data_IF_473457016982
#
_entry.id   IF_473457016982
#
_cell.length_a   1.000
_cell.length_b   1.000
_cell.length_c   1.000
_cell.angle_alpha   90.00
_cell.angle_beta   90.00
_cell.angle_gamma   90.00
#
_symmetry.space_group_name_H-M   'P 1'
#
loop_
_entity.id
_entity.type
_entity.pdbx_description
1 polymer ?
#
# COMPACT_ATOMS: atom_id res chain seq x y z
N UNK A 1 -40.58 -2.02 -36.50
CA UNK A 1 -41.09 -2.68 -34.89
C UNK A 1 -40.00 -3.32 -34.68
N UNK A 2 -38.75 -4.22 -35.41
CA UNK A 2 -37.48 -4.96 -34.84
C UNK A 2 -36.42 -4.12 -34.51
N UNK A 3 -36.48 -2.50 -34.77
CA UNK A 3 -35.31 -1.57 -34.49
C UNK A 3 -35.31 -1.66 -33.09
N UNK A 4 -36.56 -1.15 -32.15
CA UNK A 4 -36.75 -1.10 -31.31
C UNK A 4 -36.56 -1.90 -30.06
N UNK A 5 -36.96 -3.09 -30.80
CA UNK A 5 -36.09 -3.94 -29.85
C UNK A 5 -34.81 -4.56 -29.36
N UNK A 6 -33.94 -3.84 -30.62
CA UNK A 6 -32.58 -4.53 -31.18
C UNK A 6 -31.78 -3.22 -29.92
N UNK A 7 -32.36 -2.35 -30.05
CA UNK A 7 -31.76 -0.57 -29.38
C UNK A 7 -31.86 -1.60 -27.32
N UNK A 8 -32.99 -1.89 -27.02
CA UNK A 8 -33.04 -2.59 -25.57
C UNK A 8 -32.28 -3.72 -25.41
N UNK A 9 -32.52 -4.71 -26.32
CA UNK A 9 -31.42 -5.73 -26.04
C UNK A 9 -29.71 -5.19 -25.78
N UNK A 10 -29.25 -4.34 -26.71
CA UNK A 10 -28.11 -3.75 -26.80
C UNK A 10 -28.00 -3.07 -25.70
N UNK A 11 -28.94 -2.28 -25.07
CA UNK A 11 -28.69 -1.26 -23.75
C UNK A 11 -28.87 -2.75 -22.85
N UNK A 12 -29.25 -3.95 -22.77
CA UNK A 12 -29.09 -4.31 -21.30
C UNK A 12 -28.03 -5.17 -21.21
N UNK A 13 -27.32 -5.61 -22.56
CA UNK A 13 -26.26 -6.22 -22.29
C UNK A 13 -25.28 -5.59 -21.68
N UNK A 14 -24.94 -3.56 -22.52
CA UNK A 14 -23.88 -3.13 -21.83
C UNK A 14 -24.26 -3.25 -20.82
N UNK A 15 -25.41 -2.55 -19.90
CA UNK A 15 -25.80 -2.40 -18.48
C UNK A 15 -25.07 -3.79 -17.77
N UNK A 16 -25.48 -5.28 -18.52
CA UNK A 16 -24.63 -5.95 -17.91
C UNK A 16 -23.00 -5.90 -17.85
N UNK A 17 -22.67 -5.84 -18.79
CA UNK A 17 -21.16 -5.62 -19.05
C UNK A 17 -20.37 -4.60 -18.06
N UNK A 18 -21.50 -3.45 -17.75
CA UNK A 18 -20.84 -2.02 -16.61
C UNK A 18 -21.23 -2.72 -15.19
N UNK A 19 -21.91 -3.55 -15.40
CA UNK A 19 -22.30 -3.89 -13.71
C UNK A 19 -21.22 -5.06 -13.47
N UNK A 20 -20.47 -6.24 -14.17
CA UNK A 20 -19.94 -7.19 -14.36
C UNK A 20 -18.62 -6.21 -13.51
N UNK A 21 -17.76 -5.32 -14.81
CA UNK A 21 -16.57 -4.84 -14.84
C UNK A 21 -16.28 -3.76 -13.45
N UNK A 22 -17.50 -3.15 -12.92
CA UNK A 22 -17.63 -2.40 -12.27
C UNK A 22 -17.64 -3.58 -10.44
N UNK A 23 -18.40 -4.84 -10.41
CA UNK A 23 -17.80 -5.85 -10.02
C UNK A 23 -16.55 -6.30 -9.57
N UNK A 24 -16.06 -6.57 -11.21
CA UNK A 24 -14.67 -6.95 -10.78
C UNK A 24 -13.76 -5.69 -10.28
N UNK A 25 -14.25 -4.91 -10.63
CA UNK A 25 -13.01 -3.10 -10.29
C UNK A 25 -13.68 -3.44 -8.57
N UNK A 26 -14.35 -3.39 -8.25
CA UNK A 26 -14.67 -3.39 -6.83
C UNK A 26 -14.07 -4.96 -5.41
N UNK A 27 -13.91 -5.62 -6.61
CA UNK A 27 -13.41 -6.91 -6.27
C UNK A 27 -12.02 -6.78 -5.93
N UNK A 28 -10.99 -6.18 -6.79
CA UNK A 28 -9.73 -6.08 -6.63
C UNK A 28 -9.42 -4.75 -6.27
N UNK A 29 -9.56 -3.71 -6.20
CA UNK A 29 -9.45 -2.79 -4.49
C UNK A 29 -9.99 -3.26 -3.50
N UNK A 30 -11.08 -4.11 -3.33
CA UNK A 30 -11.42 -4.54 -1.74
C UNK A 30 -10.17 -5.99 -1.37
N UNK A 31 -10.17 -6.47 -2.44
CA UNK A 31 -9.25 -7.64 -2.30
C UNK A 31 -7.76 -6.84 -2.17
N UNK A 32 -7.68 -6.39 -2.24
CA UNK A 32 -5.77 -5.69 -1.68
C UNK A 32 -5.66 -6.55 -0.77
N UNK A 33 -4.84 -7.07 -0.57
CA UNK A 33 -4.35 -8.79 0.31
C UNK A 33 -3.99 -8.27 1.34
N UNK A 34 -4.38 -8.69 2.64
CA UNK A 34 -3.95 -8.95 4.07
C UNK A 34 -2.40 -8.57 3.59
N UNK A 35 -1.62 -9.49 3.16
CA UNK A 35 -0.26 -9.34 2.97
C UNK A 35 -0.14 -7.57 2.62
N UNK A 36 -0.33 -7.02 1.70
CA UNK A 36 0.24 -6.02 1.05
C UNK A 36 -0.61 -4.95 1.97
N UNK A 37 -1.40 -5.10 2.65
CA UNK A 37 -1.52 -4.12 3.66
C UNK A 37 -1.01 -4.38 4.74
N UNK A 38 -0.58 -5.18 5.21
CA UNK A 38 0.42 -5.42 6.26
C UNK A 38 2.39 -5.42 5.96
N UNK A 39 2.28 -5.67 4.82
CA UNK A 39 3.30 -4.63 3.87
C UNK A 39 3.57 -3.12 4.40
N UNK A 40 2.60 -2.89 3.93
CA UNK A 40 2.64 -0.90 4.01
C UNK A 40 3.01 -0.37 5.38
N UNK A 41 2.51 -1.58 6.45
CA UNK A 41 2.16 -1.25 7.89
C UNK A 41 3.68 -1.20 8.34
N UNK A 42 4.55 -2.21 7.67
CA UNK A 42 5.64 -2.81 8.33
C UNK A 42 6.58 -1.70 7.50
N UNK A 43 6.25 -0.90 6.40
CA UNK A 43 7.22 -0.34 5.91
C UNK A 43 7.31 1.31 6.90
N UNK A 44 5.95 1.52 6.61
CA UNK A 44 5.74 2.75 7.89
C UNK A 44 5.93 2.74 9.27
N UNK A 45 6.12 1.62 10.07
CA UNK A 45 6.82 1.18 11.34
C UNK A 45 8.42 1.44 10.92
N UNK A 46 8.68 1.10 10.22
CA UNK A 46 10.09 1.07 10.08
C UNK A 46 10.47 2.28 9.63
N UNK A 47 10.09 2.71 8.82
CA UNK A 47 10.29 3.99 8.44
C UNK A 47 10.35 5.65 9.43
N UNK A 48 9.24 5.70 10.18
CA UNK A 48 9.09 5.94 11.73
C UNK A 48 10.20 5.52 12.30
N UNK A 49 10.40 4.76 12.76
CA UNK A 49 11.64 3.89 13.52
C UNK A 49 12.76 4.80 13.23
N UNK A 50 13.34 4.88 11.85
CA UNK A 50 14.61 5.71 11.27
C UNK A 50 14.48 6.98 11.39
N UNK A 51 13.50 7.93 11.32
CA UNK A 51 13.32 9.40 11.95
C UNK A 51 13.25 9.27 13.08
N UNK A 52 13.20 8.65 13.83
CA UNK A 52 13.23 8.39 15.56
C UNK A 52 15.16 8.76 15.20
N UNK A 53 15.92 7.73 15.09
CA UNK A 53 16.77 6.99 15.37
C UNK A 53 17.75 8.39 15.09
N UNK A 54 17.72 9.19 13.86
CA UNK A 54 18.28 10.23 13.30
C UNK A 54 18.20 11.54 14.16
N UNK A 55 16.78 11.38 14.79
CA UNK A 55 16.00 12.76 15.72
C UNK A 55 16.94 12.34 16.97
N UNK A 56 17.47 11.39 17.44
CA UNK A 56 18.22 10.80 18.56
C UNK A 56 19.49 11.99 18.76
N UNK A 57 19.49 12.85 19.92
CA UNK A 57 20.79 13.60 20.01
C UNK A 57 21.95 12.84 20.68
N UNK A 58 23.50 13.09 20.18
CA UNK A 58 24.23 12.58 20.60
C UNK A 58 24.63 11.91 22.34
N UNK A 59 24.26 12.62 23.08
CA UNK A 59 24.25 12.32 24.10
C UNK A 59 23.43 10.94 24.45
N UNK A 60 22.24 11.62 23.93
CA UNK A 60 21.17 10.60 24.18
C UNK A 60 21.50 8.61 23.55
N UNK A 61 22.18 8.85 22.69
CA UNK A 61 22.59 7.97 21.70
C UNK A 61 24.14 7.10 22.98
N UNK A 62 25.05 8.01 23.35
CA UNK A 62 25.98 8.05 24.18
C UNK A 62 25.23 7.38 25.67
N UNK A 63 24.63 7.37 26.31
CA UNK A 63 23.82 6.87 27.08
C UNK A 63 23.58 5.47 27.11
N UNK A 64 22.83 5.01 25.49
CA UNK A 64 22.78 3.57 25.44
C UNK A 64 23.76 3.15 24.62
N UNK A 65 24.87 3.69 24.89
CA UNK A 65 26.22 2.92 23.76
C UNK A 65 26.45 2.93 22.78
N UNK A 66 25.43 3.58 22.17
CA UNK A 66 25.64 3.60 20.47
C UNK A 66 26.58 4.81 20.05
N UNK A 67 27.16 4.95 19.11
CA UNK A 67 27.75 5.70 18.25
C UNK A 67 26.65 6.53 17.17
N UNK A 68 26.50 7.41 16.43
CA UNK A 68 26.07 8.02 15.89
C UNK A 68 26.37 7.48 14.26
N UNK A 69 27.58 6.98 13.91
CA UNK A 69 28.22 6.46 12.63
C UNK A 69 26.75 4.93 12.98
N UNK A 70 27.18 4.18 14.00
CA UNK A 70 26.11 2.62 14.00
C UNK A 70 24.56 3.40 13.20
N UNK A 71 23.84 4.12 14.05
CA UNK A 71 22.98 4.68 14.06
C UNK A 71 22.23 4.73 12.99
N UNK A 72 23.27 5.82 12.27
CA UNK A 72 23.37 6.32 10.78
C UNK A 72 23.29 4.70 9.75
N UNK A 73 24.20 4.12 10.06
CA UNK A 73 24.12 2.95 9.17
C UNK A 73 23.20 1.86 8.70
N UNK A 74 22.32 1.80 10.45
CA UNK A 74 21.19 1.01 10.45
C UNK A 74 20.05 2.01 9.81
N UNK A 75 19.81 3.56 9.92
CA UNK A 75 19.05 3.92 9.55
C UNK A 75 18.85 4.34 7.98
N UNK A 76 19.98 3.92 7.40
CA UNK A 76 20.03 3.88 5.87
C UNK A 76 19.92 2.40 5.18
N UNK A 77 20.11 1.25 5.95
CA UNK A 77 19.56 -0.02 5.44
C UNK A 77 18.54 0.20 4.86
N UNK A 78 18.77 -0.53 3.03
CA UNK A 78 17.74 -0.70 2.41
C UNK A 78 16.83 -1.28 2.85
N UNK A 79 15.38 -1.56 2.49
CA UNK A 79 14.47 -2.30 2.73
C UNK A 79 14.59 -3.44 1.80
N UNK A 80 15.13 -4.47 2.27
CA UNK A 80 14.98 -5.10 1.74
C UNK A 80 13.44 -6.37 2.06
N UNK A 81 13.11 -6.36 0.89
CA UNK A 81 11.35 -6.94 0.68
C UNK A 81 11.98 -8.39 1.10
N UNK A 82 11.09 -9.15 2.22
CA UNK A 82 11.40 -10.25 3.18
C UNK A 82 10.15 -11.24 1.09
#
# INVERSE_FOLDING_TARGET
>A
MHSIENNSLNQAVQANHINAAVKNLFRAVVQLPEKTIGQLYTWQARQHYRSQLRNLSEAQLRDVGLSRAMTDAEADNPFLIP
#
